data_IF_460247087696
#
_entry.id   IF_460247087696
#
_cell.length_a   1.000
_cell.length_b   1.000
_cell.length_c   1.000
_cell.angle_alpha   90.00
_cell.angle_beta   90.00
_cell.angle_gamma   90.00
#
_symmetry.space_group_name_H-M   'P 1'
#
loop_
_entity.id
_entity.type
_entity.pdbx_description
1 polymer ?
#
# COMPACT_ATOMS: atom_id res chain seq x y z
N UNK A 1 13.51 -6.35 -1.69
CA UNK A 1 13.67 -5.30 -0.06
C UNK A 1 13.22 -6.08 0.86
N UNK A 2 14.31 -6.14 1.88
CA UNK A 2 14.53 -6.51 3.01
C UNK A 2 13.10 -6.49 3.72
N UNK A 3 12.02 -5.49 3.56
CA UNK A 3 10.68 -5.72 4.46
C UNK A 3 9.45 -6.15 3.29
N UNK A 4 9.86 -6.88 2.46
CA UNK A 4 8.81 -7.43 1.59
C UNK A 4 9.05 -9.15 1.64
N UNK A 5 10.53 -9.31 1.98
CA UNK A 5 10.59 -10.83 2.31
C UNK A 5 10.23 -11.13 3.71
N UNK A 6 10.79 -9.82 4.85
CA UNK A 6 9.68 -10.34 6.32
C UNK A 6 8.27 -10.56 6.40
N UNK A 7 7.47 -9.76 5.11
CA UNK A 7 6.18 -9.99 5.43
C UNK A 7 5.88 -11.29 4.58
N UNK A 8 6.43 -12.17 3.24
CA UNK A 8 6.41 -13.07 3.11
C UNK A 8 6.60 -14.49 4.19
N UNK A 9 6.90 -14.27 5.26
CA UNK A 9 7.84 -14.88 5.98
C UNK A 9 6.41 -14.83 7.31
N UNK A 10 5.61 -13.74 7.62
CA UNK A 10 4.60 -13.75 8.42
C UNK A 10 3.43 -14.59 8.63
N UNK A 11 3.62 -15.35 7.34
CA UNK A 11 2.30 -16.36 6.96
C UNK A 11 0.85 -16.20 7.12
N UNK A 12 0.62 -14.61 7.07
CA UNK A 12 -0.52 -14.47 7.13
C UNK A 12 -1.42 -13.84 5.53
N UNK A 13 -2.16 -13.65 5.15
CA UNK A 13 -2.54 -13.27 3.91
C UNK A 13 -2.49 -11.63 4.26
N UNK A 14 -1.28 -11.09 3.56
CA UNK A 14 -0.68 -9.84 3.67
C UNK A 14 -0.94 -9.03 2.73
N UNK A 15 -2.36 -7.98 2.30
CA UNK A 15 -1.87 -7.11 1.16
C UNK A 15 -0.93 -5.71 1.60
N UNK A 16 -0.32 -5.55 0.10
CA UNK A 16 0.34 -4.31 0.55
C UNK A 16 0.32 -3.23 -0.54
N UNK A 17 -0.42 -2.07 0.23
CA UNK A 17 -0.68 -0.53 -0.15
C UNK A 17 0.77 0.12 -0.87
N UNK A 18 1.48 0.45 -1.61
CA UNK A 18 2.91 1.27 -1.88
C UNK A 18 2.35 2.79 -2.45
N UNK A 19 2.61 3.86 -1.94
CA UNK A 19 2.04 4.84 -2.35
C UNK A 19 3.56 6.20 -2.20
N UNK A 20 3.63 6.41 -3.62
CA UNK A 20 4.90 7.05 -4.22
C UNK A 20 5.11 6.80 -5.21
N UNK A 21 5.70 7.97 -6.21
CA UNK A 21 6.55 7.70 -7.35
C UNK A 21 7.64 6.72 -6.97
N UNK A 22 8.46 6.67 -6.27
CA UNK A 22 9.52 5.62 -6.12
C UNK A 22 9.23 4.53 -6.29
N UNK A 23 8.55 3.75 -5.84
CA UNK A 23 7.45 2.81 -5.06
C UNK A 23 6.97 1.84 -6.70
N UNK A 24 6.37 2.52 -7.70
CA UNK A 24 5.81 2.52 -9.06
C UNK A 24 7.21 1.71 -9.59
N UNK A 25 8.29 2.76 -9.97
CA UNK A 25 9.77 2.16 -10.65
C UNK A 25 9.85 0.88 -9.84
N UNK A 26 10.39 0.51 -8.53
CA UNK A 26 10.69 -0.17 -7.72
C UNK A 26 9.71 -1.81 -8.32
N UNK A 27 8.71 -1.53 -8.06
CA UNK A 27 7.06 -2.34 -8.32
C UNK A 27 7.44 -2.79 -10.01
N UNK A 28 7.66 -1.72 -10.73
CA UNK A 28 8.33 -2.25 -11.36
C UNK A 28 9.23 -3.73 -12.57
N UNK A 29 10.12 -3.11 -11.64
CA UNK A 29 11.75 -4.06 -11.80
C UNK A 29 11.21 -5.25 -11.31
N UNK A 30 10.19 -5.20 -10.39
CA UNK A 30 9.73 -6.86 -9.59
C UNK A 30 8.42 -6.55 -9.12
N UNK A 31 7.55 -7.20 -9.96
CA UNK A 31 6.06 -7.29 -10.18
C UNK A 31 5.44 -8.03 -9.15
N UNK A 32 4.99 -7.99 -8.27
CA UNK A 32 4.48 -9.15 -6.89
C UNK A 32 2.47 -8.57 -7.10
N UNK A 33 2.11 -9.78 -7.31
CA UNK A 33 0.53 -9.70 -7.27
C UNK A 33 0.20 -9.85 -6.01
N UNK A 34 0.61 -9.59 -4.47
CA UNK A 34 0.04 -9.11 -3.56
C UNK A 34 0.30 -7.88 -3.48
N UNK A 35 0.77 -6.78 -4.03
CA UNK A 35 1.09 -5.40 -4.18
C UNK A 35 0.57 -4.82 -4.71
N UNK A 36 0.06 -3.52 -4.50
CA UNK A 36 -0.68 -2.64 -4.94
C UNK A 36 0.01 -1.09 -4.73
N UNK A 37 0.82 -0.69 -6.19
CA UNK A 37 1.38 0.47 -6.07
C UNK A 37 0.78 1.55 -6.67
N UNK A 38 0.59 2.75 -5.87
CA UNK A 38 0.00 3.98 -6.22
C UNK A 38 1.06 5.42 -6.95
N UNK A 39 0.77 6.00 -7.31
CA UNK A 39 1.70 7.23 -7.87
C UNK A 39 1.54 8.05 -7.04
N UNK A 40 0.51 8.33 -6.56
CA UNK A 40 -0.04 9.47 -5.37
C UNK A 40 -1.33 8.94 -4.82
N UNK A 41 -1.67 9.82 -3.54
CA UNK A 41 -2.48 9.58 -2.39
C UNK A 41 -3.97 9.72 -2.78
N UNK A 42 -4.33 10.17 -4.16
CA UNK A 42 -5.43 10.35 -4.60
C UNK A 42 -5.74 9.10 -5.38
N UNK A 43 -4.75 8.45 -6.08
CA UNK A 43 -5.03 7.20 -6.80
C UNK A 43 -5.52 6.05 -5.51
N UNK A 44 -4.72 6.18 -4.10
CA UNK A 44 -4.77 5.33 -3.11
C UNK A 44 -6.07 5.09 -2.79
N UNK A 45 -6.74 6.39 -2.47
CA UNK A 45 -8.35 6.93 -1.98
C UNK A 45 -8.82 6.21 -2.85
N UNK A 46 -9.03 6.90 -4.08
CA UNK A 46 -9.74 6.01 -5.64
C UNK A 46 -10.14 4.82 -5.57
N UNK A 47 -8.95 3.74 -5.15
CA UNK A 47 -8.64 2.40 -5.08
C UNK A 47 -9.58 2.23 -3.82
N UNK A 48 -9.36 2.32 -2.81
CA UNK A 48 -10.27 2.27 -1.10
C UNK A 48 -11.75 2.77 -1.49
N UNK A 49 -12.12 3.48 -2.50
CA UNK A 49 -13.25 3.92 -2.66
C UNK A 49 -14.22 3.13 -3.40
N UNK A 50 -13.64 2.12 -4.43
CA UNK A 50 -13.78 1.66 -5.43
C UNK A 50 -13.90 -0.03 -4.53
N UNK A 51 -13.03 -0.34 -3.52
CA UNK A 51 -12.85 -1.47 -2.98
C UNK A 51 -12.76 -1.32 -1.40
N UNK A 52 -12.83 -0.91 -0.75
CA UNK A 52 -13.20 -0.96 0.62
C UNK A 52 -12.30 -1.96 1.28
N UNK A 53 -11.63 -1.73 2.07
CA UNK A 53 -11.11 -3.05 2.81
C UNK A 53 -11.95 -3.04 4.69
N UNK A 54 -12.28 -4.06 4.45
CA UNK A 54 -13.29 -4.52 5.57
C UNK A 54 -11.99 -5.55 6.33
N UNK A 55 -12.90 -5.92 7.41
CA UNK A 55 -12.91 -7.14 8.81
C UNK A 55 -10.91 -7.47 8.47
N UNK A 56 -10.46 -6.46 8.50
CA UNK A 56 -8.92 -6.35 8.28
C UNK A 56 -8.55 -5.49 9.48
N UNK A 57 -7.06 -5.79 9.89
CA UNK A 57 -6.20 -4.58 11.10
C UNK A 57 -5.03 -3.94 9.77
N UNK A 58 -5.38 -2.50 9.56
CA UNK A 58 -4.73 -1.84 8.90
C UNK A 58 -3.56 -0.77 9.52
N UNK A 59 -2.42 -1.21 8.66
CA UNK A 59 -1.02 -0.34 9.31
C UNK A 59 -0.83 0.54 8.06
N UNK A 60 -1.27 1.77 8.86
CA UNK A 60 -0.42 3.15 7.94
C UNK A 60 0.97 3.59 8.20
N UNK A 61 1.31 3.84 7.28
CA UNK A 61 3.40 4.50 7.57
C UNK A 61 3.67 5.56 6.29
N UNK A 62 3.68 6.68 6.77
CA UNK A 62 4.32 7.61 5.57
C UNK A 62 4.90 8.62 6.39
N UNK A 63 5.80 9.31 5.50
CA UNK A 63 6.37 10.46 5.87
C UNK A 63 5.20 11.67 5.56
N UNK A 64 5.30 12.88 6.82
CA UNK A 64 4.81 13.61 6.88
C UNK A 64 3.96 14.46 5.60
N UNK A 65 4.96 14.45 4.35
CA UNK A 65 5.19 15.47 2.97
C UNK A 65 3.97 14.80 2.47
N UNK A 66 3.75 12.97 2.70
CA UNK A 66 2.94 12.35 1.64
C UNK A 66 0.91 12.42 1.97
N UNK A 67 1.36 12.74 3.12
CA UNK A 67 0.04 13.28 3.87
C UNK A 67 -1.08 11.92 3.88
N UNK A 68 -0.30 10.93 3.98
CA UNK A 68 -0.98 9.86 4.13
C UNK A 68 -2.39 9.28 4.98
N UNK A 69 -1.67 10.29 6.11
CA UNK A 69 -3.09 10.29 7.08
C UNK A 69 -4.48 10.67 6.69
N UNK A 70 -4.70 11.33 5.52
CA UNK A 70 -6.00 11.38 4.86
C UNK A 70 -6.72 9.97 4.40
N UNK A 71 -5.91 9.30 3.75
CA UNK A 71 -6.95 8.13 3.67
C UNK A 71 -7.34 7.40 4.88
N UNK A 72 -7.07 7.55 6.01
CA UNK A 72 -7.79 7.18 7.05
C UNK A 72 -9.12 7.08 7.24
N UNK A 73 -10.05 8.48 6.01
CA UNK A 73 -11.36 8.85 6.09
C UNK A 73 -12.10 7.45 5.14
N UNK A 74 -11.36 7.04 4.42
CA UNK A 74 -11.56 5.86 3.51
C UNK A 74 -11.41 4.61 3.94
N UNK A 75 -10.88 3.96 5.27
CA UNK A 75 -10.71 2.47 5.78
C UNK A 75 -11.85 2.66 6.70
#
# INVERSE_FOLDING_TARGET
HELLEEIRRAGQPLRLYLCGPCWMRELAAQPDPEVAAFAEVGELIQSLEVAPISDSLVLIKGSNGIKLGSVLEYL
#
